data_IF_801805637007
#
_entry.id   IF_801805637007
#
_cell.length_a   1.000
_cell.length_b   1.000
_cell.length_c   1.000
_cell.angle_alpha   90.00
_cell.angle_beta   90.00
_cell.angle_gamma   90.00
#
_symmetry.space_group_name_H-M   'P 1'
#
loop_
_entity.id
_entity.type
_entity.pdbx_description
1 polymer ?
#
# COMPACT_ATOMS: atom_id res chain seq x y z
N UNK A 1 20.08 -5.16 -4.97
CA UNK A 1 19.21 -5.96 -5.51
C UNK A 1 17.97 -5.29 -4.83
N UNK A 2 17.06 -5.01 -5.66
CA UNK A 2 16.00 -4.29 -5.33
C UNK A 2 14.69 -5.55 -5.46
N UNK A 3 13.64 -5.85 -4.72
CA UNK A 3 13.01 -6.42 -4.82
C UNK A 3 13.15 -7.86 -4.06
N UNK A 4 11.58 -8.83 -3.82
CA UNK A 4 11.08 -9.38 -2.57
C UNK A 4 11.33 -11.13 -2.70
N UNK A 5 11.35 -11.03 -4.09
CA UNK A 5 11.44 -12.23 -4.90
C UNK A 5 10.93 -13.37 -4.34
N UNK A 6 10.01 -13.57 -4.75
CA UNK A 6 9.32 -14.28 -3.15
C UNK A 6 8.62 -15.90 -3.87
N UNK A 7 7.95 -15.41 -5.23
CA UNK A 7 7.67 -16.51 -5.70
C UNK A 7 8.15 -17.60 -6.10
N UNK A 8 7.86 -18.86 -5.99
CA UNK A 8 8.30 -19.86 -6.62
C UNK A 8 8.32 -19.66 -7.88
N UNK A 9 6.99 -19.57 -8.44
CA UNK A 9 7.54 -19.35 -10.09
C UNK A 9 8.12 -17.87 -10.48
N UNK A 10 8.65 -18.25 -11.99
CA UNK A 10 10.19 -17.44 -12.53
C UNK A 10 8.80 -17.14 -13.86
N UNK A 11 9.36 -15.77 -14.44
CA UNK A 11 8.95 -15.04 -15.71
C UNK A 11 10.72 -14.87 -16.35
N UNK A 12 11.17 -15.30 -17.15
CA UNK A 12 12.68 -15.11 -17.81
C UNK A 12 13.73 -14.80 -16.37
N UNK A 13 13.80 -16.10 -16.00
CA UNK A 13 14.83 -15.87 -14.61
C UNK A 13 14.67 -14.60 -13.37
N UNK A 14 13.49 -13.70 -13.44
CA UNK A 14 12.85 -13.38 -12.43
C UNK A 14 11.76 -13.89 -11.87
N UNK A 15 11.76 -13.92 -10.51
CA UNK A 15 10.47 -14.28 -9.50
C UNK A 15 9.56 -12.65 -9.34
N UNK A 16 8.08 -13.46 -9.17
CA UNK A 16 7.12 -12.35 -8.88
C UNK A 16 7.33 -11.88 -7.54
N UNK A 17 6.66 -10.51 -7.20
CA UNK A 17 6.49 -9.73 -5.91
C UNK A 17 4.96 -10.50 -5.71
N UNK A 18 5.18 -11.00 -4.34
CA UNK A 18 3.68 -10.97 -4.44
C UNK A 18 2.41 -11.18 -3.02
N UNK A 19 1.56 -10.68 -2.89
CA UNK A 19 0.92 -10.63 -1.74
C UNK A 19 -0.03 -11.51 -1.64
N UNK A 20 -0.10 -12.60 -0.83
CA UNK A 20 -1.37 -13.38 -0.17
C UNK A 20 -1.98 -12.86 0.75
N UNK A 21 -3.62 -12.96 1.00
CA UNK A 21 -4.64 -12.73 1.99
C UNK A 21 -4.75 -14.51 2.65
N UNK A 22 -4.75 -14.09 3.60
CA UNK A 22 -5.04 -15.66 4.55
C UNK A 22 -6.74 -15.60 5.33
N UNK A 23 -7.58 -16.05 5.40
CA UNK A 23 -8.52 -15.96 6.39
C UNK A 23 -8.01 -16.58 8.04
N UNK A 24 -9.20 -16.29 8.52
CA UNK A 24 -8.89 -17.01 10.45
C UNK A 24 -8.86 -18.50 10.14
N UNK A 25 -8.67 -18.84 10.01
CA UNK A 25 -8.65 -20.60 9.79
C UNK A 25 -7.34 -20.65 8.56
N UNK A 26 -6.54 -19.61 8.37
CA UNK A 26 -5.26 -20.17 7.47
C UNK A 26 -5.20 -20.36 6.49
N UNK A 27 -6.55 -20.66 5.77
CA UNK A 27 -6.83 -20.82 4.14
C UNK A 27 -6.13 -19.58 3.47
N UNK A 28 -5.71 -19.96 2.15
CA UNK A 28 -5.35 -18.59 1.61
C UNK A 28 -6.65 -18.20 0.17
N UNK A 29 -7.81 -17.56 0.18
CA UNK A 29 -8.48 -17.43 -0.37
C UNK A 29 -7.98 -16.11 -1.83
N UNK A 30 -6.48 -15.72 -1.63
CA UNK A 30 -6.47 -14.49 -2.34
C UNK A 30 -5.16 -14.22 -2.68
N UNK A 31 -4.14 -14.28 -3.92
CA UNK A 31 -2.78 -14.23 -4.09
C UNK A 31 -2.93 -13.26 -5.49
N UNK A 32 -2.22 -11.70 -5.26
CA UNK A 32 -1.75 -10.77 -5.92
C UNK A 32 -0.48 -10.97 -6.72
N UNK A 33 0.36 -10.30 -7.52
CA UNK A 33 1.17 -10.40 -7.80
C UNK A 33 1.43 -8.87 -8.57
N UNK A 34 2.36 -8.40 -8.22
CA UNK A 34 2.83 -6.91 -8.41
C UNK A 34 2.75 -7.01 -10.32
N UNK A 35 2.22 -5.51 -10.58
CA UNK A 35 2.04 -5.57 -12.13
C UNK A 35 3.26 -4.97 -12.59
N UNK A 36 3.81 -4.28 -11.90
CA UNK A 36 4.78 -3.10 -12.27
C UNK A 36 5.81 -3.29 -11.48
N UNK A 37 7.19 -3.76 -11.93
CA UNK A 37 8.26 -3.31 -11.02
C UNK A 37 8.49 -1.88 -10.41
N UNK A 38 8.90 -1.67 -8.96
CA UNK A 38 8.90 -0.08 -8.74
C UNK A 38 9.87 0.22 -9.76
N UNK A 39 10.41 1.46 -9.98
CA UNK A 39 11.20 2.77 -10.09
C UNK A 39 11.50 3.72 -9.03
N UNK A 40 12.83 3.48 -8.73
CA UNK A 40 13.75 4.27 -7.77
C UNK A 40 15.08 5.09 -8.04
N UNK A 41 14.46 6.57 -8.33
CA UNK A 41 15.14 7.70 -8.70
C UNK A 41 16.32 7.61 -8.20
N UNK A 42 17.34 7.96 -9.14
CA UNK A 42 18.99 7.78 -8.98
C UNK A 42 19.49 8.40 -7.20
N UNK A 43 18.61 9.28 -6.97
CA UNK A 43 18.94 10.25 -5.60
C UNK A 43 18.66 9.54 -4.61
N UNK A 44 17.26 8.68 -4.76
CA UNK A 44 16.61 7.94 -3.49
C UNK A 44 17.46 6.40 -3.71
N UNK A 45 18.13 5.99 -4.83
CA UNK A 45 18.75 4.68 -4.89
C UNK A 45 20.42 4.94 -4.46
N UNK A 46 20.82 5.93 -4.21
CA UNK A 46 22.06 6.84 -4.03
C UNK A 46 22.10 6.35 -1.85
N UNK A 47 20.56 6.86 -1.80
CA UNK A 47 20.24 7.11 0.22
C UNK A 47 20.31 5.65 0.32
N UNK A 48 19.55 4.55 -0.11
CA UNK A 48 19.51 3.00 0.13
C UNK A 48 20.55 2.59 -0.62
N UNK A 49 21.68 3.35 -1.07
CA UNK A 49 23.08 2.25 -0.68
C UNK A 49 23.09 1.73 -2.09
N UNK A 50 22.25 1.45 -3.28
CA UNK A 50 22.23 0.90 -3.94
C UNK A 50 23.18 1.27 -5.70
N UNK A 51 23.29 0.26 -6.13
CA UNK A 51 24.18 0.80 -7.31
C UNK A 51 23.14 1.39 -8.86
N UNK A 52 23.22 2.31 -9.52
CA UNK A 52 22.20 2.77 -10.21
C UNK A 52 23.38 3.83 -11.38
N UNK A 53 22.98 3.22 -12.91
CA UNK A 53 23.54 3.21 -14.12
C UNK A 53 23.35 4.14 -14.70
N UNK A 54 22.17 4.60 -14.35
CA UNK A 54 21.01 4.97 -15.26
C UNK A 54 20.06 5.89 -14.42
N UNK A 55 19.09 6.99 -15.00
CA UNK A 55 18.26 7.62 -14.24
C UNK A 55 17.89 7.14 -13.12
N UNK A 56 17.35 5.94 -12.86
CA UNK A 56 16.35 4.82 -12.39
C UNK A 56 17.14 3.81 -11.96
N UNK A 57 17.00 2.95 -11.27
CA UNK A 57 17.11 1.72 -10.58
C UNK A 57 15.32 0.96 -10.94
N UNK A 58 15.40 -0.29 -11.58
CA UNK A 58 14.11 -0.92 -11.19
C UNK A 58 14.09 -1.94 -10.28
N UNK A 59 13.06 -2.67 -9.99
CA UNK A 59 13.28 -3.46 -8.63
C UNK A 59 13.00 -4.97 -9.89
N UNK A 60 14.51 -5.80 -9.23
CA UNK A 60 14.34 -7.02 -9.92
C UNK A 60 13.49 -8.46 -9.90
N UNK A 61 12.07 -7.96 -10.50
CA UNK A 61 10.94 -8.81 -10.18
C UNK A 61 10.37 -8.78 -11.70
N UNK A 62 9.44 -9.89 -12.14
CA UNK A 62 8.75 -9.85 -13.20
C UNK A 62 7.46 -9.15 -13.43
N UNK A 63 6.96 -8.92 -13.94
CA UNK A 63 5.99 -7.92 -14.39
C UNK A 63 4.75 -8.98 -14.47
N UNK A 64 3.91 -8.84 -13.73
CA UNK A 64 2.37 -9.63 -13.73
C UNK A 64 1.61 -9.03 -14.60
N UNK A 65 0.51 -9.58 -15.33
CA UNK A 65 -0.50 -8.98 -16.61
C UNK A 65 -1.96 -9.47 -16.03
N UNK A 66 -2.14 -9.78 -14.51
CA UNK A 66 -3.55 -9.93 -14.11
C UNK A 66 -3.87 -9.12 -12.88
N UNK A 67 -4.93 -8.34 -12.67
CA UNK A 67 -5.48 -8.45 -11.70
C UNK A 67 -6.41 -8.87 -11.21
N UNK A 68 -6.26 -9.70 -10.10
CA UNK A 68 -7.23 -10.29 -9.34
C UNK A 68 -8.20 -9.51 -8.55
N UNK A 69 -9.49 -9.45 -8.71
CA UNK A 69 -10.77 -8.83 -7.40
C UNK A 69 -11.41 -10.07 -6.84
N UNK A 70 -11.58 -10.19 -5.54
CA UNK A 70 -12.48 -11.25 -4.66
C UNK A 70 -13.00 -10.70 -3.77
N UNK A 71 -14.16 -11.28 -3.89
CA UNK A 71 -15.45 -11.21 -2.60
C UNK A 71 -14.82 -11.84 -1.77
N UNK A 72 -15.00 -11.25 0.03
CA UNK A 72 -14.81 -11.81 0.93
C UNK A 72 -15.75 -11.90 1.77
N UNK A 73 -16.32 -12.93 2.36
CA UNK A 73 -17.76 -13.07 3.10
C UNK A 73 -17.95 -12.00 3.96
N UNK A 74 -16.38 -11.31 4.73
CA UNK A 74 -16.45 -10.76 6.07
C UNK A 74 -15.77 -9.53 6.05
N UNK A 75 -15.07 -9.27 4.05
CA UNK A 75 -14.67 -8.08 3.83
C UNK A 75 -14.72 -7.12 2.62
N UNK A 76 -16.02 -7.48 1.66
CA UNK A 76 -16.65 -7.29 0.93
C UNK A 76 -15.57 -7.55 0.18
N UNK A 77 -15.98 -6.52 -1.55
CA UNK A 77 -15.30 -6.61 -2.51
C UNK A 77 -13.50 -5.95 -2.35
N UNK A 78 -12.74 -6.86 -2.85
CA UNK A 78 -11.33 -6.48 -2.50
C UNK A 78 -10.33 -6.59 -3.73
N UNK A 79 -9.34 -5.61 -3.80
CA UNK A 79 -8.05 -5.98 -4.76
C UNK A 79 -6.93 -5.05 -3.90
N UNK A 80 -5.92 -6.29 -4.28
CA UNK A 80 -4.19 -5.60 -3.71
C UNK A 80 -3.20 -4.87 -4.62
N UNK A 81 -2.90 -3.68 -4.71
CA UNK A 81 -2.53 -2.95 -5.37
C UNK A 81 -1.03 -3.25 -4.60
N UNK A 82 0.33 -3.48 -5.26
CA UNK A 82 1.44 -3.84 -4.11
C UNK A 82 2.30 -2.31 -4.76
N UNK A 83 2.77 -1.24 -4.07
CA UNK A 83 3.53 -0.49 -3.60
C UNK A 83 3.08 0.73 -4.91
N UNK A 84 4.19 0.63 -6.00
CA UNK A 84 3.67 1.36 -7.00
C UNK A 84 2.59 1.37 -8.28
N UNK A 85 1.71 -0.06 -7.91
CA UNK A 85 0.76 -0.30 -8.53
C UNK A 85 -0.54 0.67 -8.51
N UNK A 86 -0.41 1.32 -7.61
CA UNK A 86 -1.10 2.45 -7.32
C UNK A 86 -0.98 3.31 -8.37
N UNK A 87 0.28 3.69 -8.26
CA UNK A 87 0.51 5.00 -9.66
C UNK A 87 0.09 4.62 -11.11
N UNK A 88 -0.24 3.32 -11.22
CA UNK A 88 -0.62 3.12 -13.10
C UNK A 88 -1.85 3.45 -12.98
N UNK A 89 -2.06 4.09 -14.16
CA UNK A 89 -3.25 4.72 -15.09
C UNK A 89 -4.53 3.45 -14.95
N UNK A 90 -3.86 2.59 -14.93
CA UNK A 90 -5.11 1.57 -14.92
C UNK A 90 -5.68 1.34 -13.64
N UNK A 91 -4.86 1.65 -12.33
CA UNK A 91 -5.27 1.81 -10.96
C UNK A 91 -7.38 2.32 -10.92
N UNK A 92 -6.82 3.35 -11.73
CA UNK A 92 -7.87 4.60 -11.63
C UNK A 92 -9.13 3.70 -12.22
N UNK A 93 -9.10 3.00 -13.54
CA UNK A 93 -9.72 2.45 -14.20
C UNK A 93 -10.47 1.06 -13.10
N UNK A 94 -9.49 0.55 -12.73
CA UNK A 94 -9.97 -0.29 -11.78
C UNK A 94 -10.99 -0.61 -10.81
N UNK A 95 -10.62 0.90 -10.15
CA UNK A 95 -11.44 1.20 -8.80
C UNK A 95 -12.64 1.98 -9.29
N UNK A 96 -12.89 2.51 -10.37
CA UNK A 96 -13.87 3.32 -10.61
C UNK A 96 -14.63 2.43 -11.49
N UNK A 97 -14.23 0.59 -12.23
CA UNK A 97 -15.39 0.21 -12.78
C UNK A 97 -15.66 -0.99 -11.83
N UNK A 98 -14.84 -1.64 -11.07
CA UNK A 98 -15.00 -2.49 -10.02
C UNK A 98 -15.82 -1.89 -8.57
N UNK A 99 -15.67 -0.57 -8.68
CA UNK A 99 -15.73 0.04 -6.77
C UNK A 99 -15.36 -1.37 -5.69
N UNK A 100 -14.65 -1.66 -5.51
CA UNK A 100 -13.84 -2.15 -4.38
C UNK A 100 -14.00 -1.58 -2.84
N UNK A 101 -14.63 -2.34 -2.12
CA UNK A 101 -14.71 -1.43 -0.78
C UNK A 101 -13.43 -1.38 -0.44
N UNK A 102 -12.27 -2.51 -0.41
CA UNK A 102 -11.30 -2.45 -0.01
C UNK A 102 -10.20 -2.37 -1.08
N UNK A 103 -9.13 -1.38 -0.78
CA UNK A 103 -7.77 -1.75 -1.82
C UNK A 103 -6.78 -1.87 -0.87
N UNK A 104 -6.38 -2.91 -0.66
CA UNK A 104 -5.08 -3.57 0.59
C UNK A 104 -3.40 -2.95 -0.46
N UNK A 105 -2.59 -1.89 -0.07
CA UNK A 105 -1.28 -1.24 -0.56
C UNK A 105 -0.43 -1.47 0.11
N UNK A 106 0.16 -2.97 0.39
CA UNK A 106 1.09 -3.46 0.97
C UNK A 106 3.14 -2.48 0.08
N UNK A 107 3.12 -1.82 1.12
CA UNK A 107 4.73 -0.84 0.24
C UNK A 107 5.80 -1.22 0.90
N UNK A 108 6.71 -1.52 0.03
CA UNK A 108 8.20 -1.17 0.72
C UNK A 108 9.00 -0.18 0.76
N UNK A 109 8.33 0.64 1.93
CA UNK A 109 9.02 2.18 2.16
C UNK A 109 9.30 2.30 3.43
N UNK A 110 10.40 3.80 4.10
CA UNK A 110 10.78 3.65 5.02
C UNK A 110 9.19 4.18 6.18
N UNK A 111 9.08 5.11 5.94
CA UNK A 111 7.70 5.74 6.52
C UNK A 111 6.61 6.15 5.23
N UNK A 112 5.32 5.51 6.45
CA UNK A 112 3.74 6.39 5.69
C UNK A 112 3.30 7.61 6.76
N UNK A 113 3.32 8.18 5.95
CA UNK A 113 2.29 9.56 6.67
C UNK A 113 1.83 10.06 5.70
N UNK A 114 1.14 11.56 6.31
CA UNK A 114 0.34 12.27 5.77
C UNK A 114 0.91 12.92 4.26
N UNK A 115 0.14 13.45 3.30
CA UNK A 115 0.91 13.54 2.38
C UNK A 115 2.21 13.54 1.29
N UNK A 116 3.07 12.25 2.13
CA UNK A 116 3.62 11.63 1.54
C UNK A 116 2.76 10.55 0.12
N UNK A 117 3.89 10.27 -0.82
CA UNK A 117 3.41 9.76 -2.28
C UNK A 117 1.95 8.70 -1.76
N UNK A 118 2.13 7.82 -1.00
CA UNK A 118 1.31 6.83 -1.01
C UNK A 118 -0.38 7.49 -0.44
N UNK A 119 -0.14 8.28 0.59
CA UNK A 119 -1.49 8.99 0.79
C UNK A 119 -1.76 9.83 -0.40
N UNK A 120 -0.80 10.21 -0.99
CA UNK A 120 -1.51 11.40 -2.00
C UNK A 120 -2.10 10.31 -3.01
N UNK A 121 -1.93 9.36 -3.30
CA UNK A 121 -2.23 8.58 -4.49
C UNK A 121 -3.66 8.02 -4.02
N UNK A 122 -3.40 7.25 -2.80
CA UNK A 122 -4.68 6.59 -2.40
C UNK A 122 -5.81 7.79 -2.33
N UNK A 123 -5.64 8.39 -1.41
CA UNK A 123 -6.70 9.71 -1.05
C UNK A 123 -7.23 10.37 -2.30
N UNK A 124 -6.40 10.44 -3.83
CA UNK A 124 -6.85 10.89 -4.93
C UNK A 124 -7.54 9.51 -5.70
N UNK A 125 -6.95 8.52 -5.99
CA UNK A 125 -7.94 7.26 -6.07
C UNK A 125 -9.36 7.40 -5.44
N UNK A 126 -9.09 7.39 -4.21
CA UNK A 126 -10.67 7.52 -3.62
C UNK A 126 -11.88 8.85 -3.51
N UNK A 127 -11.36 9.83 -4.52
CA UNK A 127 -11.38 11.25 -4.83
C UNK A 127 -13.47 10.74 -5.00
N UNK A 128 -13.30 10.23 -6.26
CA UNK A 128 -14.46 10.10 -6.77
C UNK A 128 -15.26 8.20 -6.63
N UNK A 129 -15.35 7.70 -5.35
CA UNK A 129 -15.63 6.18 -5.12
C UNK A 129 -15.70 5.72 -3.23
N UNK A 130 -16.52 5.36 -3.41
CA UNK A 130 -16.57 5.13 -1.83
C UNK A 130 -15.47 3.88 -1.19
N UNK A 131 -14.36 3.49 -2.38
CA UNK A 131 -13.24 2.84 -1.84
C UNK A 131 -12.37 3.31 -0.70
N UNK A 132 -12.52 2.46 0.13
CA UNK A 132 -11.06 2.25 1.64
C UNK A 132 -9.60 1.79 0.94
N UNK A 133 -9.00 2.40 1.79
CA UNK A 133 -7.29 1.86 1.25
C UNK A 133 -6.90 1.68 2.60
N UNK A 134 -6.04 0.73 2.33
CA UNK A 134 -4.99 0.13 3.71
C UNK A 134 -3.63 0.21 3.11
N UNK A 135 -2.67 0.67 3.83
CA UNK A 135 -1.65 0.52 3.27
C UNK A 135 -0.99 0.53 4.47
N UNK A 136 0.10 -0.31 4.55
CA UNK A 136 0.83 -0.90 5.22
C UNK A 136 2.59 -0.94 4.79
N UNK A 137 3.39 -0.86 5.83
CA UNK A 137 4.79 -0.94 5.61
C UNK A 137 5.82 -1.51 6.09
N UNK A 138 7.20 -1.83 5.63
CA UNK A 138 7.79 -2.83 6.14
C UNK A 138 8.59 -1.92 7.56
N UNK A 139 8.51 -2.39 8.85
CA UNK A 139 9.07 -1.80 10.39
C UNK A 139 10.55 -1.70 10.07
N UNK A 140 11.01 -2.73 9.37
CA UNK A 140 12.56 -3.34 9.38
C UNK A 140 12.90 -1.72 8.74
N UNK A 141 12.79 -1.92 7.83
CA UNK A 141 13.21 -0.23 6.75
C UNK A 141 12.74 0.94 7.54
N UNK A 142 11.88 0.94 8.43
CA UNK A 142 11.86 2.35 9.11
C UNK A 142 12.98 2.44 10.35
N UNK A 143 13.22 1.13 10.70
CA UNK A 143 14.30 1.02 12.07
C UNK A 143 15.65 1.19 11.06
N UNK A 144 16.13 1.02 9.60
CA UNK A 144 17.17 1.21 9.32
C UNK A 144 17.35 2.46 9.19
N UNK A 145 16.62 3.23 8.63
CA UNK A 145 17.01 4.49 8.39
C UNK A 145 15.96 5.80 8.50
N UNK A 146 15.33 5.26 9.66
CA UNK A 146 14.25 6.39 10.38
C UNK A 146 14.55 6.36 12.03
N UNK A 147 15.46 6.07 12.96
CA UNK A 147 15.55 5.84 13.82
C UNK A 147 14.78 6.67 15.14
N UNK A 148 14.13 8.05 14.84
CA UNK A 148 13.96 8.54 16.00
C UNK A 148 12.26 8.88 15.96
N UNK A 149 11.91 8.34 15.48
CA UNK A 149 10.27 8.20 15.36
C UNK A 149 9.05 7.47 15.22
N UNK A 150 8.29 7.47 15.84
CA UNK A 150 7.29 5.87 16.46
C UNK A 150 7.54 5.74 14.94
N UNK A 151 7.30 4.10 14.84
CA UNK A 151 7.03 3.34 13.47
C UNK A 151 5.35 3.04 13.09
N UNK A 152 5.06 3.69 12.34
CA UNK A 152 4.13 3.91 11.69
C UNK A 152 4.04 2.39 10.69
N UNK A 153 3.11 1.78 10.70
CA UNK A 153 3.12 0.17 10.12
C UNK A 153 2.14 0.13 9.10
N UNK A 154 1.18 1.12 9.24
CA UNK A 154 0.30 1.24 8.45
C UNK A 154 -0.57 2.98 8.48
N UNK A 155 -1.53 3.04 7.34
CA UNK A 155 -2.32 4.00 7.28
C UNK A 155 -3.53 3.85 6.46
N UNK A 156 -4.44 3.66 7.09
CA UNK A 156 -6.38 3.48 6.99
C UNK A 156 -6.37 4.94 5.74
N UNK A 157 -7.44 5.08 4.94
CA UNK A 157 -6.94 6.24 4.08
C UNK A 157 -8.44 6.14 3.02
N UNK A 158 -9.18 6.90 3.09
CA UNK A 158 -10.85 7.28 2.45
C UNK A 158 -12.05 7.09 2.38
N UNK A 159 -13.13 7.17 1.99
CA UNK A 159 -13.03 7.98 0.98
C UNK A 159 -12.75 8.93 1.50
N UNK A 160 -12.68 10.08 0.61
CA UNK A 160 -12.03 11.24 0.22
C UNK A 160 -13.15 12.25 0.23
N UNK A 161 -14.33 11.93 -0.17
CA UNK A 161 -15.85 12.58 -0.55
C UNK A 161 -16.29 11.36 -0.09
N UNK A 162 -16.99 11.34 1.04
CA UNK A 162 -18.03 10.71 2.00
C UNK A 162 -19.28 10.94 1.62
N UNK A 163 -20.01 9.41 1.28
CA UNK A 163 -21.79 9.52 1.40
C UNK A 163 -22.25 10.08 2.69
N UNK A 164 -21.30 10.05 3.32
CA UNK A 164 -22.40 11.12 4.98
C UNK A 164 -21.55 11.71 5.13
N UNK A 165 -21.72 12.87 5.60
CA UNK A 165 -21.43 13.96 6.28
C UNK A 165 -20.42 13.41 7.95
N UNK A 166 -20.69 12.09 8.55
CA UNK A 166 -20.35 12.13 9.73
C UNK A 166 -19.15 11.43 9.27
N UNK A 167 -18.99 11.08 7.94
CA UNK A 167 -17.31 10.07 7.69
C UNK A 167 -16.68 11.68 7.15
N UNK A 168 -16.79 12.85 6.80
CA UNK A 168 -15.79 14.24 6.44
C UNK A 168 -14.93 14.18 7.30
N UNK A 169 -14.89 13.87 8.46
CA UNK A 169 -13.74 14.03 9.28
C UNK A 169 -12.41 13.17 8.98
N UNK A 170 -13.02 12.29 8.24
CA UNK A 170 -12.32 10.73 8.29
C UNK A 170 -11.57 10.10 7.22
N UNK A 171 -10.57 10.94 6.47
CA UNK A 171 -9.89 10.93 5.53
C UNK A 171 -8.92 10.10 5.50
N UNK A 172 -8.15 10.00 6.76
CA UNK A 172 -6.63 9.15 7.02
C UNK A 172 -6.41 9.16 8.34
N UNK A 173 -6.07 7.64 8.78
CA UNK A 173 -5.50 7.46 10.54
C UNK A 173 -4.01 6.88 10.04
N UNK A 174 -3.04 7.23 10.87
CA UNK A 174 -1.74 6.49 10.68
C UNK A 174 -1.80 5.74 11.99
N UNK A 175 -1.33 4.33 11.61
CA UNK A 175 -1.24 3.02 12.54
C UNK A 175 0.08 3.10 12.99
N UNK A 176 0.22 2.99 14.44
CA UNK A 176 1.48 3.35 15.15
C UNK A 176 1.79 1.64 15.22
N UNK A 177 2.64 0.94 15.60
CA UNK A 177 2.69 -0.17 16.38
C UNK A 177 3.13 0.27 17.80
N UNK A 178 2.26 -0.72 18.67
CA UNK A 178 2.43 -0.75 20.11
C UNK A 178 4.15 -1.72 20.33
N UNK A 179 4.86 -0.71 21.03
CA UNK A 179 6.38 -1.32 21.52
C UNK A 179 6.10 -1.88 22.01
N UNK A 180 4.94 -2.75 23.17
CA UNK A 180 5.18 -3.21 24.11
C UNK A 180 4.51 -4.80 24.28
N UNK A 181 4.33 -4.83 22.49
CA UNK A 181 3.70 -6.37 22.41
C UNK A 181 4.56 -6.81 21.94
N UNK A 182 4.69 -8.03 21.35
CA UNK A 182 6.00 -9.07 20.90
C UNK A 182 4.58 -10.30 20.57
N UNK A 183 4.36 -10.19 18.91
CA UNK A 183 4.58 -9.29 17.96
C UNK A 183 4.15 -8.30 17.42
N UNK A 184 5.36 -6.65 17.81
CA UNK A 184 4.91 -5.12 17.71
C UNK A 184 3.28 -5.40 16.84
N UNK A 185 1.59 -4.70 17.81
CA UNK A 185 0.84 -4.86 17.04
C UNK A 185 0.32 -3.09 16.83
N UNK A 186 -0.27 -2.73 15.65
CA UNK A 186 -1.20 -1.32 15.54
C UNK A 186 -2.43 -1.61 14.98
N UNK A 187 -3.22 -0.75 15.73
CA UNK A 187 -4.83 -0.95 15.19
C UNK A 187 -5.36 0.36 15.41
N UNK A 188 -6.05 0.30 14.26
CA UNK A 188 -6.96 1.47 13.50
C UNK A 188 -8.59 0.89 13.69
N UNK A 189 -9.61 1.61 14.36
CA UNK A 189 -10.66 1.19 14.27
C UNK A 189 -11.87 2.49 13.28
N UNK A 190 -12.19 2.22 12.22
CA UNK A 190 -12.93 2.52 11.29
C UNK A 190 -13.93 3.50 11.91
N UNK A 191 -13.98 4.64 11.85
CA UNK A 191 -14.58 6.40 12.85
C UNK A 191 -14.11 6.59 14.13
N UNK A 192 -13.22 5.64 14.40
CA UNK A 192 -12.74 5.86 15.85
C UNK A 192 -12.14 7.31 16.07
N UNK A 193 -11.43 7.23 17.20
CA UNK A 193 -10.68 9.00 17.93
C UNK A 193 -9.38 8.48 16.78
N UNK A 194 -8.85 9.73 16.39
CA UNK A 194 -7.17 9.57 15.58
C UNK A 194 -7.77 9.72 14.38
N UNK A 195 -9.22 10.10 13.64
CA UNK A 195 -9.11 10.26 12.42
C UNK A 195 -8.72 12.10 12.06
N UNK A 196 -8.07 12.47 11.09
CA UNK A 196 -8.00 13.81 10.33
C UNK A 196 -8.69 13.79 9.10
N UNK A 197 -8.87 15.02 8.51
CA UNK A 197 -9.57 15.37 7.25
C UNK A 197 -7.87 15.76 6.75
N UNK A 198 -7.62 15.01 5.14
CA UNK A 198 -6.54 15.27 4.40
C UNK A 198 -7.46 16.47 3.29
N UNK A 199 -6.42 17.52 3.08
CA UNK A 199 -6.53 18.04 1.82
C UNK A 199 -5.76 18.07 0.91
N UNK A 200 -5.21 17.39 -0.54
CA UNK A 200 -4.32 17.62 -0.82
C UNK A 200 -4.21 18.37 -2.05
N UNK A 201 -3.50 19.58 -1.22
CA UNK A 201 -3.23 20.84 -2.07
C UNK A 201 -2.40 20.97 -3.71
N UNK A 202 -2.93 20.34 -4.72
CA UNK A 202 -2.12 20.06 -5.99
C UNK A 202 -1.73 21.73 -6.47
N UNK A 203 -0.01 21.43 -6.58
CA UNK A 203 0.10 22.63 -7.59
C UNK A 203 0.36 22.03 -8.49
#
# INVERSE_FOLDING_TARGET
>A
MLGTQHSLEEEDGQRFNEAVLFNSIGKEPYRQRKLWPASIGADQAKVLGLCCHSSSVLENNAAARTVRIADMDWFGHVIVLICQDTQLSIAAQLIENFQPDWVLVPILDCNLAAARWAHRRTLALSANCQTRFVAVTSTTLKWRYEHDTDPVIGMAIGPAVPASDREMERSAICVVADPDQSPAIGRAVWGGQGWVQSLVVTN
#
